data_IF_110899181624
#
_entry.id   IF_110899181624
#
_cell.length_a   1.000
_cell.length_b   1.000
_cell.length_c   1.000
_cell.angle_alpha   90.00
_cell.angle_beta   90.00
_cell.angle_gamma   90.00
#
_symmetry.space_group_name_H-M   'P 1'
#
loop_
_entity.id
_entity.type
_entity.pdbx_description
1 polymer ?
#
# COMPACT_ATOMS: atom_id res chain seq x y z
N UNK A 1 13.64 -1.93 2.27
CA UNK A 1 13.63 -0.35 2.99
C UNK A 1 13.61 0.77 1.92
N UNK A 2 12.74 2.01 2.11
CA UNK A 2 12.94 3.06 1.69
C UNK A 2 13.62 4.26 3.02
N UNK A 3 13.88 5.29 2.10
CA UNK A 3 14.67 6.26 2.81
C UNK A 3 14.09 7.45 1.79
N UNK A 4 12.95 8.30 2.80
CA UNK A 4 12.73 9.45 2.59
C UNK A 4 12.40 10.12 3.21
N UNK A 5 12.48 11.36 3.31
CA UNK A 5 12.82 12.76 3.94
C UNK A 5 12.61 12.37 5.51
N UNK A 6 14.38 12.06 5.82
CA UNK A 6 14.88 11.37 6.81
C UNK A 6 14.06 10.76 7.62
N UNK A 7 13.15 9.58 6.63
CA UNK A 7 12.59 9.03 7.63
C UNK A 7 12.49 7.02 6.45
N UNK A 8 12.69 5.88 7.57
CA UNK A 8 12.91 4.95 6.89
C UNK A 8 11.99 4.38 6.60
N UNK A 9 11.15 3.50 5.69
CA UNK A 9 9.92 2.87 5.86
C UNK A 9 10.40 1.28 5.52
N UNK A 10 9.28 0.66 6.07
CA UNK A 10 9.67 -0.55 5.91
C UNK A 10 8.23 -1.55 5.88
N UNK A 11 8.00 -2.14 4.48
CA UNK A 11 6.47 -2.60 5.05
C UNK A 11 7.16 -4.37 5.16
N UNK A 12 6.09 -4.81 6.54
CA UNK A 12 6.80 -6.32 6.89
C UNK A 12 5.13 -6.72 7.15
N UNK A 13 5.55 -8.04 6.63
CA UNK A 13 4.44 -9.22 6.83
C UNK A 13 4.56 -10.01 8.26
N UNK A 14 3.99 -10.82 8.43
CA UNK A 14 4.69 -11.72 9.39
C UNK A 14 5.45 -12.51 9.31
N UNK A 15 5.23 -13.14 8.38
CA UNK A 15 6.85 -14.04 7.54
C UNK A 15 8.06 -13.50 7.00
N UNK A 16 7.79 -11.99 6.24
CA UNK A 16 9.44 -11.42 5.85
C UNK A 16 8.89 -10.33 5.95
N UNK A 17 9.77 -9.27 5.95
CA UNK A 17 9.85 -7.91 5.33
C UNK A 17 10.10 -7.92 4.47
N UNK A 18 8.56 -7.10 3.18
CA UNK A 18 8.53 -7.02 1.45
C UNK A 18 9.54 -6.21 0.84
N UNK A 19 10.03 -7.02 -0.21
CA UNK A 19 10.97 -5.88 -0.97
C UNK A 19 10.76 -5.13 -2.07
N UNK A 20 11.67 -4.06 -1.77
CA UNK A 20 11.30 -3.01 -2.67
C UNK A 20 12.44 -2.94 -4.11
N UNK A 21 11.25 -2.34 -5.01
CA UNK A 21 12.40 -1.90 -5.90
C UNK A 21 11.84 -0.22 -6.85
N UNK A 22 13.06 0.34 -7.38
CA UNK A 22 13.04 1.79 -7.96
C UNK A 22 11.94 1.90 -9.06
N UNK A 23 11.22 3.00 -8.82
CA UNK A 23 10.32 3.29 -9.45
C UNK A 23 11.11 4.20 -10.79
N UNK A 24 10.57 4.23 -12.00
CA UNK A 24 11.80 4.33 -13.18
C UNK A 24 10.69 5.45 -14.00
N UNK A 25 9.32 5.45 -13.77
CA UNK A 25 8.35 6.31 -14.26
C UNK A 25 8.08 7.83 -13.59
N UNK A 26 7.66 8.52 -14.52
CA UNK A 26 7.10 10.16 -14.30
C UNK A 26 6.29 10.05 -12.58
N UNK A 27 6.81 10.79 -11.51
CA UNK A 27 6.41 10.76 -10.24
C UNK A 27 5.04 11.59 -10.69
N UNK A 28 3.50 11.71 -10.02
CA UNK A 28 2.55 12.37 -9.64
C UNK A 28 2.77 14.13 -9.57
N UNK A 29 3.48 14.54 -8.67
CA UNK A 29 4.19 15.65 -8.69
C UNK A 29 5.79 15.67 -7.83
N UNK A 30 6.16 17.23 -7.94
CA UNK A 30 7.21 17.32 -6.99
C UNK A 30 7.30 17.04 -5.42
N UNK A 31 5.94 16.49 -4.75
CA UNK A 31 6.06 15.99 -3.36
C UNK A 31 5.82 14.97 -3.54
N UNK A 32 5.90 13.86 -4.23
CA UNK A 32 5.90 12.61 -4.45
C UNK A 32 6.90 11.64 -4.87
N UNK A 33 7.25 10.19 -3.83
CA UNK A 33 8.43 9.69 -4.11
C UNK A 33 7.86 7.86 -3.87
N UNK A 34 7.85 7.69 -5.37
CA UNK A 34 7.07 5.86 -5.49
C UNK A 34 8.66 5.47 -5.44
N UNK A 35 7.79 3.98 -5.32
CA UNK A 35 8.31 2.74 -5.65
C UNK A 35 7.70 1.69 -5.63
N UNK A 36 8.25 1.29 -6.64
CA UNK A 36 7.72 -0.74 -6.39
C UNK A 36 7.96 -1.37 -4.86
N UNK A 37 7.07 -2.40 -4.59
CA UNK A 37 6.70 -3.11 -3.74
C UNK A 37 6.43 -4.88 -3.77
N UNK A 38 7.10 -5.75 -3.71
CA UNK A 38 7.17 -7.21 -4.43
C UNK A 38 5.61 -7.71 -3.29
N UNK A 39 4.61 -8.30 -3.53
CA UNK A 39 3.51 -8.58 -2.34
C UNK A 39 4.30 -10.56 -2.40
N UNK A 40 3.35 -10.61 -1.45
CA UNK A 40 3.21 -12.41 -1.13
C UNK A 40 2.85 -12.77 -2.20
N UNK A 41 2.62 -13.91 -2.29
CA UNK A 41 1.61 -15.05 -3.77
C UNK A 41 0.47 -14.44 -3.38
N UNK A 42 -0.31 -14.61 -4.26
CA UNK A 42 -2.12 -14.58 -4.80
C UNK A 42 -2.51 -15.19 -3.50
N UNK A 43 -2.10 -16.37 -3.20
CA UNK A 43 -2.87 -17.91 -2.44
C UNK A 43 -2.38 -17.66 -1.15
N UNK A 44 -1.59 -16.82 -0.49
CA UNK A 44 -1.19 -16.33 0.96
C UNK A 44 -1.96 -15.48 1.18
N UNK A 45 -2.93 -14.86 1.36
CA UNK A 45 -3.18 -13.64 1.88
C UNK A 45 -2.67 -13.02 3.61
N UNK A 46 -1.62 -12.19 3.22
CA UNK A 46 -0.93 -11.78 4.19
C UNK A 46 -1.31 -10.35 4.81
N UNK A 47 -1.43 -10.05 6.50
CA UNK A 47 -1.27 -8.90 7.22
C UNK A 47 -0.10 -8.00 7.09
N UNK A 48 -0.14 -7.02 7.25
CA UNK A 48 1.05 -5.93 6.96
C UNK A 48 0.96 -4.53 7.86
N UNK A 49 2.16 -4.62 8.11
CA UNK A 49 2.38 -3.54 8.57
C UNK A 49 3.30 -2.52 8.01
N UNK A 50 3.35 -1.03 8.35
CA UNK A 50 4.18 -0.44 7.66
C UNK A 50 5.43 0.20 8.96
N UNK A 51 6.50 -0.20 9.22
CA UNK A 51 7.22 0.43 10.39
C UNK A 51 8.06 1.61 9.69
N UNK A 52 7.94 2.57 10.46
CA UNK A 52 8.01 4.33 10.21
C UNK A 52 9.34 4.36 11.63
N UNK A 53 10.65 4.54 11.01
CA UNK A 53 11.52 5.14 11.90
C UNK A 53 12.83 6.30 11.78
N UNK A 54 13.14 7.24 12.16
CA UNK A 54 13.87 8.45 12.11
C UNK A 54 15.06 7.79 11.95
N UNK A 55 15.96 8.42 11.09
CA UNK A 55 17.64 7.74 10.40
C UNK A 55 18.30 8.68 11.16
N UNK A 56 18.34 9.82 12.05
CA UNK A 56 18.95 10.81 12.65
C UNK A 56 17.81 11.25 13.79
N UNK A 57 18.82 11.34 15.04
CA UNK A 57 18.16 12.62 16.07
C UNK A 57 18.47 13.71 14.94
N UNK A 58 17.39 14.21 14.47
CA UNK A 58 17.84 15.83 13.77
C UNK A 58 17.71 16.74 14.57
N UNK A 59 18.40 16.55 15.41
CA UNK A 59 18.29 18.38 16.40
C UNK A 59 18.06 19.75 15.88
N UNK A 60 18.25 19.50 13.89
CA UNK A 60 18.05 20.59 12.93
C UNK A 60 17.36 20.52 12.14
N UNK A 61 16.44 20.74 11.25
CA UNK A 61 15.87 21.04 9.88
C UNK A 61 16.86 21.48 9.34
N UNK A 62 17.76 21.15 8.58
CA UNK A 62 18.92 21.63 7.79
C UNK A 62 18.50 23.18 6.75
N UNK A 63 17.54 22.50 6.52
CA UNK A 63 16.80 23.39 5.42
C UNK A 63 16.34 24.97 5.54
N UNK A 64 15.86 24.85 7.24
CA UNK A 64 15.22 25.88 7.40
C UNK A 64 15.93 26.20 9.04
N UNK A 65 17.16 25.59 9.44
CA UNK A 65 17.84 26.00 10.45
C UNK A 65 16.96 25.66 11.83
N UNK A 66 15.70 25.01 11.64
CA UNK A 66 15.23 25.50 12.80
C UNK A 66 14.50 23.99 13.63
N UNK A 67 14.71 23.71 14.83
CA UNK A 67 14.46 22.50 15.63
C UNK A 67 13.47 21.18 14.84
N UNK A 68 14.14 20.22 14.80
CA UNK A 68 12.75 18.86 14.49
C UNK A 68 11.85 18.84 15.38
N UNK A 69 11.15 19.24 15.10
CA UNK A 69 9.84 18.46 16.60
C UNK A 69 9.20 16.89 16.02
N UNK A 70 9.19 16.43 14.90
CA UNK A 70 8.60 15.08 14.53
C UNK A 70 7.74 15.03 12.74
N UNK A 71 7.27 14.29 12.89
CA UNK A 71 6.41 13.99 11.79
C UNK A 71 4.54 13.57 12.48
N UNK A 72 3.90 13.90 11.58
CA UNK A 72 2.57 13.62 11.55
C UNK A 72 2.61 12.79 10.07
N UNK A 73 1.72 11.27 10.08
CA UNK A 73 2.02 10.27 9.13
C UNK A 73 0.99 9.78 9.20
N UNK A 74 0.14 9.98 8.17
CA UNK A 74 -1.28 9.19 7.48
C UNK A 74 -1.06 8.18 6.19
N UNK A 75 -1.85 6.83 7.04
CA UNK A 75 -1.77 6.06 6.17
C UNK A 75 -2.99 5.87 5.12
N UNK A 76 -2.81 5.56 3.86
CA UNK A 76 -3.87 5.43 2.65
C UNK A 76 -3.21 3.98 1.83
N UNK A 77 -4.43 3.72 2.01
CA UNK A 77 -4.47 1.92 0.75
C UNK A 77 -5.54 2.06 0.37
N UNK A 78 -5.07 1.41 -0.53
CA UNK A 78 -6.25 1.30 -2.16
C UNK A 78 -7.18 2.97 -2.06
N UNK A 79 -6.66 4.13 -2.05
CA UNK A 79 -7.86 5.07 -1.84
C UNK A 79 -8.69 5.25 -0.95
N UNK A 80 -8.21 3.94 0.16
CA UNK A 80 -8.84 4.49 1.76
C UNK A 80 -8.19 5.37 2.75
N UNK A 81 -8.31 6.22 2.60
CA UNK A 81 -8.05 7.56 4.00
C UNK A 81 -8.07 7.29 5.15
N UNK A 82 -7.14 6.61 6.38
CA UNK A 82 -7.12 6.92 7.22
C UNK A 82 -7.90 7.92 8.17
N UNK A 83 -8.60 8.23 9.34
CA UNK A 83 -9.35 8.74 9.78
C UNK A 83 -8.40 9.46 10.65
N UNK A 84 -7.13 8.93 11.00
CA UNK A 84 -6.28 9.38 12.26
C UNK A 84 -5.08 9.44 11.46
N UNK A 85 -4.14 10.11 12.22
CA UNK A 85 -2.43 10.24 11.92
C UNK A 85 -2.30 9.60 12.75
N UNK A 86 -0.56 8.81 12.46
CA UNK A 86 0.29 8.79 13.55
C UNK A 86 1.37 9.57 13.97
N UNK A 87 1.87 9.74 15.19
CA UNK A 87 2.85 10.72 15.18
C UNK A 87 4.25 10.09 15.66
N UNK A 88 5.09 10.47 14.95
CA UNK A 88 6.66 10.14 15.25
C UNK A 88 7.10 12.05 15.72
N UNK A 89 7.37 11.59 17.16
CA UNK A 89 7.99 13.47 17.93
C UNK A 89 9.24 12.81 18.19
N UNK A 90 10.17 14.11 18.59
CA UNK A 90 11.58 13.21 18.92
C UNK A 90 11.84 12.79 20.17
N UNK A 91 11.00 13.12 21.36
CA UNK A 91 10.54 12.55 22.98
C UNK A 91 9.83 11.25 22.74
N UNK A 92 9.08 10.48 21.76
CA UNK A 92 8.61 9.48 21.32
C UNK A 92 9.67 8.59 20.99
N UNK A 93 9.27 7.26 20.89
CA UNK A 93 9.89 6.13 20.70
C UNK A 93 10.47 6.66 19.08
N UNK A 94 11.80 6.42 18.81
CA UNK A 94 12.16 6.43 17.30
C UNK A 94 11.84 6.23 16.10
N UNK A 95 11.16 4.84 16.37
CA UNK A 95 10.11 3.48 15.31
C UNK A 95 8.31 4.07 15.68
N UNK A 96 7.84 3.78 14.93
CA UNK A 96 6.30 3.66 15.21
C UNK A 96 6.18 2.63 14.08
N UNK A 97 4.81 1.94 14.41
CA UNK A 97 4.55 1.15 13.75
C UNK A 97 2.86 0.88 13.37
N UNK A 98 2.75 1.38 11.99
CA UNK A 98 0.91 1.77 11.40
C UNK A 98 0.62 -0.17 10.72
N UNK A 99 -0.43 -0.29 12.05
CA UNK A 99 -0.78 -1.68 12.39
C UNK A 99 -1.91 -1.80 11.04
N UNK A 100 -2.45 -0.80 10.38
CA UNK A 100 -3.56 -1.02 9.76
C UNK A 100 -3.87 1.11 9.79
N UNK A 101 -5.61 0.61 8.86
CA UNK A 101 -6.01 2.27 9.30
C UNK A 101 -7.03 2.33 10.31
N UNK A 102 -6.83 3.26 10.16
CA UNK A 102 -8.23 3.90 11.81
C UNK A 102 -9.60 4.19 10.77
N UNK A 103 -10.23 3.70 10.82
CA UNK A 103 -11.57 3.97 10.12
C UNK A 103 -12.69 4.73 10.99
N UNK A 104 -14.04 5.63 10.39
CA UNK A 104 -14.76 5.54 11.22
C UNK A 104 -15.77 3.76 11.19
N UNK A 105 -16.44 3.82 12.75
CA UNK A 105 -17.24 2.97 12.50
C UNK A 105 -18.60 3.61 12.95
N UNK A 106 -18.68 5.03 13.53
CA UNK A 106 -19.95 5.48 12.99
C UNK A 106 -20.14 6.94 12.06
N UNK A 107 -20.86 7.11 11.06
CA UNK A 107 -20.86 8.38 10.42
C UNK A 107 -21.30 9.31 11.46
N UNK A 108 -22.45 9.20 12.73
CA UNK A 108 -23.06 10.12 12.89
C UNK A 108 -22.18 10.61 14.07
N UNK A 109 -20.97 9.77 14.76
CA UNK A 109 -20.03 10.33 15.88
C UNK A 109 -19.01 10.15 15.15
N UNK A 110 -18.03 11.08 14.76
CA UNK A 110 -16.91 11.34 14.28
C UNK A 110 -15.68 11.37 14.94
N UNK A 111 -16.03 10.57 16.73
CA UNK A 111 -14.91 9.92 17.36
C UNK A 111 -14.94 8.68 17.62
N UNK A 112 -15.92 8.05 17.00
CA UNK A 112 -16.14 6.78 16.95
C UNK A 112 -15.09 6.01 15.87
N UNK A 113 -13.81 5.34 16.12
CA UNK A 113 -12.63 5.48 15.17
C UNK A 113 -12.01 3.91 15.76
N UNK A 114 -12.05 2.80 14.52
CA UNK A 114 -11.89 1.75 15.26
C UNK A 114 -10.49 1.30 14.41
N UNK A 115 -9.46 0.98 14.29
CA UNK A 115 -8.42 0.43 13.63
C UNK A 115 -8.85 -0.82 13.37
N UNK A 116 -8.68 -1.09 12.02
CA UNK A 116 -8.79 -2.45 11.43
C UNK A 116 -7.24 -2.92 10.26
N UNK A 117 -6.85 -4.65 11.05
CA UNK A 117 -6.03 -5.02 10.16
C UNK A 117 -6.50 -4.55 8.81
N UNK A 118 -5.13 -4.55 7.97
CA UNK A 118 -5.08 -4.30 6.55
C UNK A 118 -4.08 -5.58 5.81
N UNK A 119 -4.93 -6.56 4.76
CA UNK A 119 -4.23 -7.78 4.64
C UNK A 119 -4.46 -7.61 2.79
N UNK A 120 -3.15 -8.16 1.97
CA UNK A 120 -3.03 -8.16 0.70
C UNK A 120 -4.01 -9.25 0.79
N UNK A 121 -4.90 -8.77 -0.48
CA UNK A 121 -6.00 -9.81 -1.31
C UNK A 121 -6.04 -9.64 -2.98
N UNK A 122 -6.17 -10.92 -3.38
CA UNK A 122 -6.07 -11.13 -4.90
C UNK A 122 -7.49 -9.66 -5.50
N UNK A 123 -7.43 -9.47 -6.22
CA UNK A 123 -8.24 -8.44 -6.98
C UNK A 123 -9.42 -9.16 -7.57
N UNK A 124 -10.38 -8.71 -7.41
CA UNK A 124 -12.03 -9.50 -8.07
C UNK A 124 -12.04 -8.81 -9.31
N UNK A 125 -12.09 -9.69 -10.37
CA UNK A 125 -12.57 -9.79 -11.98
C UNK A 125 -13.58 -10.61 -12.40
N UNK A 126 -14.08 -8.83 -12.86
CA UNK A 126 -15.77 -9.59 -13.95
C UNK A 126 -15.12 -9.44 -15.42
N UNK A 127 -16.36 -9.84 -15.90
CA UNK A 127 -16.10 -9.68 -17.21
C UNK A 127 -17.83 -9.19 -17.63
N UNK A 128 -18.52 -9.18 -17.03
CA UNK A 128 -19.61 -7.92 -17.16
C UNK A 128 -19.36 -6.45 -17.16
N UNK A 129 -19.88 -6.32 -18.57
CA UNK A 129 -19.82 -4.36 -18.84
C UNK A 129 -20.87 -3.90 -17.78
N UNK A 130 -21.68 -4.42 -17.69
CA UNK A 130 -22.65 -3.66 -16.90
C UNK A 130 -22.13 -3.00 -15.14
N UNK A 131 -20.99 -3.77 -15.09
CA UNK A 131 -20.31 -3.51 -13.85
C UNK A 131 -19.49 -1.92 -13.78
N UNK A 132 -19.13 -1.13 -15.14
CA UNK A 132 -18.61 -0.51 -15.47
C UNK A 132 -19.48 0.50 -14.63
N UNK A 133 -18.97 1.35 -13.86
CA UNK A 133 -19.38 2.58 -13.63
C UNK A 133 -17.82 3.51 -13.20
N UNK A 134 -18.12 4.92 -13.00
CA UNK A 134 -17.59 6.04 -13.39
C UNK A 134 -16.60 6.20 -11.62
N UNK A 135 -17.22 5.57 -10.52
CA UNK A 135 -16.60 5.21 -9.32
C UNK A 135 -15.90 4.25 -9.30
N UNK A 136 -16.13 3.50 -9.89
CA UNK A 136 -15.32 2.00 -9.94
C UNK A 136 -13.79 2.45 -10.76
N UNK A 137 -13.82 3.46 -11.80
CA UNK A 137 -12.56 3.89 -12.36
C UNK A 137 -11.47 4.70 -11.30
N UNK A 138 -12.25 5.28 -10.35
CA UNK A 138 -11.39 5.97 -9.83
C UNK A 138 -10.72 4.90 -8.61
N UNK A 139 -11.40 4.24 -8.22
CA UNK A 139 -11.16 3.24 -7.61
C UNK A 139 -10.12 2.35 -7.73
N UNK A 140 -10.11 2.03 -9.07
CA UNK A 140 -9.10 1.23 -10.13
C UNK A 140 -8.00 1.77 -10.36
N UNK A 141 -7.53 3.06 -10.35
CA UNK A 141 -6.82 3.82 -10.48
C UNK A 141 -5.53 3.79 -9.23
N UNK A 142 -6.52 4.03 -7.69
CA UNK A 142 -5.68 3.75 -6.55
C UNK A 142 -5.39 2.70 -6.09
N UNK A 143 -6.12 1.46 -6.34
CA UNK A 143 -5.71 0.20 -6.00
C UNK A 143 -4.21 -0.45 -6.77
N UNK A 144 -3.72 -0.78 -5.55
CA UNK A 144 -2.43 -1.64 -5.35
C UNK A 144 -1.37 -0.46 -4.87
N UNK A 145 -1.80 0.78 -4.29
CA UNK A 145 -1.02 1.34 -3.88
C UNK A 145 -0.95 1.49 -2.00
N UNK A 146 0.06 1.54 -1.59
CA UNK A 146 -0.25 1.89 0.12
C UNK A 146 0.18 3.36 -0.13
N UNK A 147 -0.09 4.49 0.36
CA UNK A 147 0.44 5.80 0.20
C UNK A 147 0.15 5.99 1.80
N UNK A 148 1.51 6.86 1.90
CA UNK A 148 2.01 7.61 3.41
C UNK A 148 2.53 9.30 3.19
N UNK A 149 1.27 9.96 3.40
CA UNK A 149 1.31 11.11 3.49
C UNK A 149 1.88 11.84 5.02
N UNK A 150 2.96 12.26 4.52
CA UNK A 150 4.06 12.84 5.25
C UNK A 150 4.13 14.15 5.71
N UNK A 151 3.85 15.15 6.86
CA UNK A 151 3.69 16.67 7.73
C UNK A 151 4.72 16.40 8.35
N UNK A 152 5.40 17.52 8.53
CA UNK A 152 6.67 17.78 9.34
C UNK A 152 5.90 18.84 10.35
N UNK A 153 6.24 18.95 11.76
CA UNK A 153 5.74 19.58 12.67
C UNK A 153 6.22 21.30 12.65
N UNK A 154 5.82 22.54 12.49
CA UNK A 154 6.16 23.45 11.89
C UNK A 154 6.79 24.19 13.33
N UNK A 155 7.78 24.71 13.24
CA UNK A 155 8.45 25.37 14.47
C UNK A 155 8.39 26.91 14.23
N UNK A 156 7.26 27.32 15.33
CA UNK A 156 7.01 28.81 15.53
C UNK A 156 5.31 28.99 15.40
N UNK A 157 5.11 30.02 15.59
CA UNK A 157 3.61 30.31 16.24
C UNK A 157 2.47 30.82 14.91
N UNK A 158 3.08 29.55 13.24
CA UNK A 158 1.89 29.48 12.43
C UNK A 158 0.68 28.62 12.68
N UNK A 159 -0.52 29.17 12.83
CA UNK A 159 -0.95 28.20 13.36
C UNK A 159 -2.10 27.79 12.24
N UNK A 160 -1.86 26.57 11.39
CA UNK A 160 -2.49 26.18 10.78
C UNK A 160 -3.20 24.72 11.43
N UNK A 161 -4.71 25.05 11.24
CA UNK A 161 -5.61 23.47 11.79
C UNK A 161 -5.70 22.97 11.05
N UNK A 162 -5.01 21.45 11.01
CA UNK A 162 -5.48 20.32 10.23
C UNK A 162 -6.82 20.03 10.61
N UNK A 163 -7.70 21.32 10.13
CA UNK A 163 -9.12 20.19 9.84
C UNK A 163 -8.63 18.90 9.10
N UNK A 164 -8.92 18.27 9.87
CA UNK A 164 -9.44 16.42 9.24
C UNK A 164 -10.28 16.51 8.61
N UNK A 165 -11.17 16.59 7.30
CA UNK A 165 -12.27 16.92 6.73
C UNK A 165 -13.13 15.39 7.38
N UNK A 166 -14.30 15.62 7.22
CA UNK A 166 -15.18 14.67 7.89
C UNK A 166 -14.81 13.81 6.52
N UNK A 167 -14.13 12.41 6.94
CA UNK A 167 -14.28 11.32 6.31
C UNK A 167 -15.12 10.35 5.96
N UNK A 168 -15.26 10.13 4.84
CA UNK A 168 -16.51 9.93 4.56
C UNK A 168 -16.82 8.30 5.46
N UNK A 169 -17.52 7.26 5.23
CA UNK A 169 -17.53 6.52 6.17
C UNK A 169 -17.08 4.98 4.86
N UNK A 170 -15.93 4.62 5.12
CA UNK A 170 -15.31 3.88 4.30
C UNK A 170 -15.31 2.57 4.60
N UNK A 171 -16.14 2.19 5.38
CA UNK A 171 -15.97 0.59 6.01
C UNK A 171 -16.95 -0.04 4.15
N UNK A 172 -17.60 0.52 3.96
CA UNK A 172 -18.14 -0.10 2.71
C UNK A 172 -17.32 0.26 1.41
N UNK A 173 -16.30 0.95 1.11
CA UNK A 173 -15.25 1.30 0.49
C UNK A 173 -14.85 0.65 -0.12
N UNK A 174 -14.06 -0.82 0.49
CA UNK A 174 -12.86 -1.59 0.18
C UNK A 174 -12.85 -2.04 -1.24
N UNK A 175 -11.93 -1.62 -1.62
CA UNK A 175 -11.92 -2.18 -3.21
C UNK A 175 -11.76 -4.17 -3.85
N UNK A 176 -11.48 -4.33 -2.20
CA UNK A 176 -11.97 -6.19 -2.36
C UNK A 176 -13.39 -6.38 -2.05
N UNK A 177 -14.03 -5.82 -1.87
CA UNK A 177 -15.95 -5.54 -1.79
C UNK A 177 -16.17 -5.92 -3.33
N UNK A 178 -15.38 -5.31 -4.33
CA UNK A 178 -15.74 -4.96 -5.57
C UNK A 178 -15.02 -6.34 -6.95
N UNK A 179 -15.83 -5.83 -7.90
CA UNK A 179 -15.44 -6.86 -9.06
C UNK A 179 -14.79 -5.25 -9.96
N UNK A 180 -13.59 -5.65 -10.42
CA UNK A 180 -13.17 -4.61 -11.02
C UNK A 180 -13.38 -5.18 -12.93
N UNK A 181 -13.83 -4.36 -13.81
CA UNK A 181 -13.94 -5.33 -15.30
C UNK A 181 -11.96 -5.16 -15.73
N UNK A 182 -11.95 -5.57 -16.61
CA UNK A 182 -10.72 -5.64 -17.30
C UNK A 182 -10.59 -4.54 -17.43
N UNK A 183 -11.30 -3.59 -18.59
CA UNK A 183 -11.22 -2.46 -18.55
C UNK A 183 -10.60 -1.14 -17.81
N UNK A 184 -11.26 -1.71 -17.14
CA UNK A 184 -11.14 -0.71 -15.44
C UNK A 184 -10.02 -0.87 -15.08
N UNK A 185 -8.89 -1.71 -14.91
CA UNK A 185 -7.56 -2.35 -14.35
C UNK A 185 -6.84 -2.23 -15.57
N UNK A 186 -7.16 -1.58 -16.89
CA UNK A 186 -6.25 -1.24 -17.59
C UNK A 186 -5.28 -0.32 -17.89
N UNK A 187 -3.66 -0.98 -17.46
CA UNK A 187 -3.00 -0.10 -17.03
C UNK A 187 -2.21 0.61 -15.93
N UNK A 188 -3.58 -0.25 -14.90
CA UNK A 188 -2.92 0.14 -13.16
C UNK A 188 -1.69 -0.92 -13.14
N UNK A 189 -1.89 -2.31 -13.82
CA UNK A 189 -0.86 -3.62 -13.32
C UNK A 189 -0.90 -4.27 -12.25
N UNK A 190 -2.13 -3.44 -11.45
CA UNK A 190 -2.15 -4.04 -10.03
C UNK A 190 -2.56 -5.54 -10.19
N UNK A 191 -2.37 -6.26 -9.41
CA UNK A 191 -3.21 -7.87 -9.10
C UNK A 191 -3.48 -8.05 -7.58
N UNK A 192 -3.07 -7.02 -6.83
CA UNK A 192 -3.41 -7.28 -5.14
C UNK A 192 -4.46 -5.88 -5.12
N UNK A 193 -5.23 -6.48 -4.27
CA UNK A 193 -6.15 -5.26 -3.47
C UNK A 193 -5.77 -5.82 -1.97
N UNK A 194 -6.01 -4.30 -1.39
CA UNK A 194 -6.27 -4.95 0.14
C UNK A 194 -8.06 -5.38 0.49
N UNK A 195 -7.89 -5.85 1.56
CA UNK A 195 -9.00 -6.21 2.46
C UNK A 195 -8.52 -5.88 3.91
N UNK A 196 -10.05 -4.73 4.37
CA UNK A 196 -10.31 -5.05 5.59
C UNK A 196 -10.24 -6.24 6.80
N UNK A 197 -9.53 -6.54 7.72
CA UNK A 197 -9.27 -7.12 8.83
C UNK A 197 -10.37 -7.22 9.57
N UNK A 198 -10.03 -8.00 10.86
CA UNK A 198 -10.70 -7.20 12.28
C UNK A 198 -10.42 -5.98 12.70
N UNK A 199 -11.44 -5.77 13.35
CA UNK A 199 -10.78 -4.80 14.34
C UNK A 199 -9.92 -5.41 15.61
N UNK A 200 -8.95 -4.03 15.80
CA UNK A 200 -7.82 -4.80 16.48
C UNK A 200 -7.80 -4.29 17.90
N UNK A 201 -8.49 -2.62 17.66
CA UNK A 201 -8.36 -1.62 18.89
C UNK A 201 -9.56 -0.44 18.15
N UNK A 202 -10.52 -0.54 19.51
CA UNK A 202 -11.35 0.71 19.27
C UNK A 202 -10.65 1.34 20.42
N UNK A 203 -10.42 2.77 19.70
CA UNK A 203 -9.90 4.02 20.35
C UNK A 203 -11.84 4.52 20.99
N UNK A 204 -12.00 3.76 22.68
CA UNK A 204 -12.93 4.53 22.81
C UNK A 204 -13.02 5.99 23.52
N UNK A 205 -11.76 6.52 23.19
CA UNK A 205 -11.21 7.82 23.77
C UNK A 205 -11.11 8.65 22.98
N UNK A 206 -12.19 9.57 22.79
CA UNK A 206 -11.63 10.82 21.77
C UNK A 206 -10.56 10.93 21.14
N UNK A 207 -9.86 10.44 19.96
CA UNK A 207 -8.67 10.89 19.56
C UNK A 207 -7.86 12.30 20.30
N UNK A 208 -7.28 12.34 21.05
CA UNK A 208 -7.11 13.95 21.59
C UNK A 208 -6.49 14.53 20.79
N UNK A 209 -7.52 15.76 19.92
CA UNK A 209 -7.38 16.67 18.72
C UNK A 209 -6.67 17.63 19.11
N UNK A 210 -5.05 16.96 18.73
CA UNK A 210 -3.89 17.53 18.94
C UNK A 210 -3.57 18.29 18.11
N UNK A 211 -4.67 19.55 17.93
CA UNK A 211 -4.12 20.90 16.97
C UNK A 211 -2.69 21.27 17.22
N UNK A 212 -1.87 20.29 16.53
CA UNK A 212 -0.80 20.64 16.24
C UNK A 212 -0.36 21.35 14.93
N UNK A 213 0.58 22.18 14.80
CA UNK A 213 0.88 22.79 13.31
C UNK A 213 2.03 22.35 12.79
N UNK A 214 1.55 21.64 11.56
CA UNK A 214 2.36 21.62 10.32
C UNK A 214 2.44 21.97 9.38
N UNK A 215 3.70 21.43 8.19
CA UNK A 215 4.02 22.69 7.06
C UNK A 215 2.57 22.35 6.16
N UNK A 216 2.25 23.10 5.38
CA UNK A 216 1.04 22.85 4.55
C UNK A 216 1.68 21.88 3.18
N UNK A 217 3.12 21.78 3.05
CA UNK A 217 3.29 21.03 2.06
C UNK A 217 3.26 19.15 2.30
N UNK A 218 2.67 18.41 2.16
CA UNK A 218 2.26 17.20 2.36
C UNK A 218 3.06 16.33 1.59
N UNK A 219 4.29 15.69 1.80
CA UNK A 219 4.45 14.82 1.27
C UNK A 219 4.27 13.34 1.07
N UNK A 220 4.51 12.68 0.31
CA UNK A 220 3.88 11.46 -0.17
C UNK A 220 4.89 10.71 -0.70
N UNK A 221 4.80 9.70 -0.06
CA UNK A 221 5.65 8.34 -0.34
C UNK A 221 4.58 7.65 -0.94
N UNK A 222 4.69 6.57 -1.89
CA UNK A 222 3.92 5.87 -2.67
C UNK A 222 4.45 4.62 -2.68
N UNK A 223 3.87 3.09 -2.18
CA UNK A 223 4.55 1.92 -2.56
C UNK A 223 2.79 1.30 -3.58
N UNK A 224 3.98 1.18 -5.21
CA UNK A 224 2.86 0.46 -5.62
C UNK A 224 3.59 -1.10 -5.71
N UNK A 225 2.27 -2.13 -5.15
CA UNK A 225 2.63 -3.19 -4.44
C UNK A 225 2.36 -4.11 -5.54
N UNK A 226 2.53 -4.73 -6.34
CA UNK A 226 2.44 -5.76 -7.58
C UNK A 226 3.28 -7.33 -6.86
N UNK A 227 2.44 -8.18 -7.66
CA UNK A 227 3.11 -9.42 -7.87
C UNK A 227 4.09 -9.87 -8.31
N UNK A 228 5.25 -10.79 -8.09
CA UNK A 228 6.55 -10.91 -8.69
C UNK A 228 6.12 -11.23 -9.95
N UNK A 229 5.37 -12.07 -10.63
CA UNK A 229 5.01 -11.73 -11.97
C UNK A 229 4.81 -10.45 -12.55
N UNK A 230 3.67 -9.53 -12.44
CA UNK A 230 4.00 -8.31 -12.59
C UNK A 230 5.27 -7.68 -12.65
N UNK A 231 6.27 -7.68 -11.90
CA UNK A 231 7.43 -7.09 -11.64
C UNK A 231 8.10 -7.36 -12.66
N UNK A 232 8.45 -8.76 -13.13
CA UNK A 232 8.66 -8.88 -14.45
C UNK A 232 7.69 -9.10 -15.70
N UNK A 233 6.97 -8.70 -15.65
CA UNK A 233 6.32 -8.56 -16.74
C UNK A 233 6.84 -7.18 -17.04
N UNK A 234 7.02 -6.02 -16.07
CA UNK A 234 7.64 -4.64 -16.15
C UNK A 234 8.77 -4.57 -16.63
N UNK A 235 9.45 -5.78 -15.91
CA UNK A 235 11.05 -5.64 -16.78
C UNK A 235 11.80 -5.03 -15.43
N UNK A 236 10.93 -4.50 -14.22
CA UNK A 236 11.19 -3.69 -12.81
C UNK A 236 12.64 -5.22 -11.87
N UNK A 237 11.91 -6.49 -12.51
CA UNK A 237 13.24 -7.68 -11.95
C UNK A 237 13.12 -8.81 -13.48
N UNK A 238 14.45 -9.23 -13.21
CA UNK A 238 14.68 -10.05 -14.23
C UNK A 238 14.50 -11.22 -13.56
N UNK A 239 13.40 -12.29 -14.94
CA UNK A 239 12.85 -13.35 -14.56
C UNK A 239 14.18 -14.55 -13.90
N UNK A 240 14.04 -15.75 -13.29
CA UNK A 240 14.97 -16.45 -13.09
C UNK A 240 15.31 -17.02 -14.45
N UNK A 241 16.51 -17.28 -14.63
CA UNK A 241 17.06 -18.40 -16.20
C UNK A 241 15.86 -19.37 -16.36
N UNK A 242 15.25 -19.20 -16.95
CA UNK A 242 14.30 -21.08 -17.81
C UNK A 242 15.70 -22.10 -17.36
N UNK A 243 14.93 -22.68 -16.14
CA UNK A 243 16.03 -24.14 -15.86
C UNK A 243 16.84 -24.68 -17.65
N UNK A 244 17.69 -24.91 -17.55
CA UNK A 244 18.27 -25.30 -18.93
C UNK A 244 17.56 -26.65 -19.13
N UNK A 245 16.53 -27.04 -19.77
CA UNK A 245 16.25 -28.53 -20.19
C UNK A 245 15.96 -29.15 -19.20
N UNK A 246 14.50 -29.66 -18.98
CA UNK A 246 14.39 -30.86 -18.84
C UNK A 246 14.66 -31.38 -19.74
N UNK A 247 15.77 -32.70 -19.90
CA UNK A 247 15.81 -33.23 -20.75
C UNK A 247 14.12 -34.31 -20.84
N UNK A 248 13.57 -33.76 -22.71
CA UNK A 248 12.48 -34.49 -22.95
C UNK A 248 12.33 -35.97 -23.00
N UNK A 249 12.18 -36.67 -22.03
CA UNK A 249 12.26 -38.47 -22.27
C UNK A 249 12.07 -38.40 -23.44
N UNK A 250 12.83 -39.53 -24.12
CA UNK A 250 12.70 -39.93 -25.24
C UNK A 250 11.00 -40.60 -25.84
N UNK A 251 10.56 -39.63 -26.71
CA UNK A 251 9.07 -40.25 -26.78
C UNK A 251 9.42 -41.46 -27.26
N UNK A 252 9.02 -42.47 -26.48
CA UNK A 252 9.01 -44.30 -27.24
C UNK A 252 7.89 -44.01 -28.05
N UNK A 253 8.42 -44.10 -29.43
CA UNK A 253 8.08 -44.04 -31.01
C UNK A 253 7.14 -46.07 -30.69
N UNK A 254 5.81 -45.98 -29.97
CA UNK A 254 4.82 -47.36 -30.18
C UNK A 254 5.24 -47.86 -31.89
N UNK A 255 6.24 -48.48 -32.42
CA UNK A 255 5.85 -49.56 -33.72
C UNK A 255 4.68 -50.24 -33.78
N UNK A 256 3.59 -49.82 -33.93
CA UNK A 256 2.53 -51.07 -34.20
C UNK A 256 2.55 -51.81 -35.09
N UNK A 257 3.94 -53.39 -34.84
CA UNK A 257 3.99 -53.97 -35.49
C UNK A 257 2.51 -54.68 -36.44
N UNK A 258 1.80 -54.65 -37.44
CA UNK A 258 1.65 -55.97 -38.48
C UNK A 258 0.20 -57.46 -37.59
N UNK A 259 -0.55 -56.43 -38.56
CA UNK A 259 -1.60 -57.55 -38.51
C UNK A 259 -1.97 -57.79 -39.98
N UNK A 260 -1.53 -58.78 -40.88
CA UNK A 260 -1.56 -59.12 -41.74
C UNK A 260 -2.42 -60.37 -41.83
N UNK A 261 -3.43 -60.34 -42.46
CA UNK A 261 -4.26 -61.74 -42.72
C UNK A 261 -4.31 -62.21 -44.28
N UNK A 262 -4.19 -63.69 -44.47
CA UNK A 262 -4.19 -64.00 -45.42
C UNK A 262 -5.50 -65.24 -45.71
N UNK A 263 -6.50 -65.26 -45.93
CA UNK A 263 -6.89 -65.91 -47.09
C UNK A 263 -8.33 -65.55 -47.28
#
# INVERSE_FOLDING_TARGET
>A
MVIYENLRFTVKTPIRTLQEFPFDGQEPDALTHTVYLETPPENEPQTFVVEVSRLQDIGMDLFTGAEYYGSKLKLSVDGIHGALCDTLKENNPPTITMKGLYLRSNPQDPTAVVQHEVSFARINKTDDEGNICDVLDDMARQTGVIEITIWEYAAGNQKIHLWTPAIPYTLGLAPSNYAFHEKQMKGSSATHTVRLGNAVSALNSTPASTSMMVNNNGKKLRFLYRSRATLENLGVITPPPFPQGIPMAPVAQTFSTGFRVLR
#
